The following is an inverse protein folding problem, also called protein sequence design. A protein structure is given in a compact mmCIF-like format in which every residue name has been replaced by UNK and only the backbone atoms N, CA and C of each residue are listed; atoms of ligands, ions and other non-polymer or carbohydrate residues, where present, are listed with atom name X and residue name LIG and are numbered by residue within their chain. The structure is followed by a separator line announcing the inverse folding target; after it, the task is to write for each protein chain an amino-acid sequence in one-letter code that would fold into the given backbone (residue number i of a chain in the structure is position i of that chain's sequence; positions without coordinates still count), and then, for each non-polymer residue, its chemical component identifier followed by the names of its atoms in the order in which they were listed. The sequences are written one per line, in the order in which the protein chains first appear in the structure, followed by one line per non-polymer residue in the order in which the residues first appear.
data_IF_178389687340
#
_entry.id   IF_178389687340
#
_cell.length_a   1.000
_cell.length_b   1.000
_cell.length_c   1.000
_cell.angle_alpha   90.00
_cell.angle_beta   90.00
_cell.angle_gamma   90.00
#
_symmetry.space_group_name_H-M   'P 1'
#
loop_
_entity.id
_entity.type
_entity.pdbx_description
1 polymer ?
#
# COMPACT_ATOMS: atom_id res chain seq x y z
N UNK A 1 -2.25 -15.25 0.26
CA UNK A 1 -2.23 -16.64 -0.70
C UNK A 1 -1.18 -16.69 -2.11
N UNK A 2 -1.44 -18.11 -2.53
CA UNK A 2 0.02 -18.59 -3.23
C UNK A 2 1.21 -18.84 -2.13
N UNK A 3 1.44 -17.99 -1.11
CA UNK A 3 2.97 -18.63 -0.56
C UNK A 3 2.79 -19.46 0.67
N UNK A 4 1.49 -20.12 0.91
CA UNK A 4 1.92 -21.19 1.46
C UNK A 4 2.01 -21.19 3.05
N UNK A 5 2.37 -21.66 3.91
CA UNK A 5 2.25 -21.28 5.07
C UNK A 5 3.84 -20.77 5.82
N UNK A 6 4.59 -20.70 4.79
CA UNK A 6 5.82 -19.26 4.78
C UNK A 6 5.63 -18.08 4.87
N UNK A 7 4.02 -17.52 4.06
CA UNK A 7 3.34 -16.43 3.79
C UNK A 7 3.80 -14.83 4.86
N UNK A 8 3.76 -15.38 6.02
CA UNK A 8 3.50 -13.93 6.90
C UNK A 8 5.19 -13.97 7.06
N UNK A 9 6.29 -15.39 7.51
CA UNK A 9 7.33 -14.97 7.13
C UNK A 9 7.56 -13.96 5.79
N UNK A 10 7.40 -14.68 4.31
CA UNK A 10 7.74 -13.32 3.29
C UNK A 10 7.42 -12.37 3.43
N UNK A 11 6.12 -12.20 3.61
CA UNK A 11 5.18 -11.02 3.70
C UNK A 11 6.41 -9.58 4.83
N UNK A 12 6.68 -10.10 6.05
CA UNK A 12 7.41 -9.95 6.99
C UNK A 12 8.77 -9.36 6.61
N UNK A 13 9.46 -9.99 5.63
CA UNK A 13 11.08 -10.46 5.08
C UNK A 13 11.01 -9.12 3.95
N UNK A 14 9.44 -8.40 3.81
CA UNK A 14 9.43 -7.14 2.76
C UNK A 14 10.05 -5.97 3.23
N UNK A 15 9.97 -6.14 4.75
CA UNK A 15 10.32 -5.10 5.32
C UNK A 15 11.60 -4.32 4.75
N UNK A 16 12.87 -5.25 5.11
CA UNK A 16 13.86 -4.99 4.62
C UNK A 16 14.11 -4.21 3.24
N UNK A 17 13.37 -4.52 2.46
CA UNK A 17 13.87 -4.01 0.92
C UNK A 17 13.41 -2.82 1.02
N UNK A 18 11.79 -2.38 1.72
CA UNK A 18 11.32 -1.58 1.95
C UNK A 18 11.98 -0.16 2.59
N UNK A 19 12.71 -0.53 3.17
CA UNK A 19 14.00 0.58 3.90
C UNK A 19 15.04 0.55 2.92
N UNK A 20 15.61 -0.12 2.63
CA UNK A 20 16.79 -0.32 1.33
C UNK A 20 16.46 0.47 0.17
N UNK A 21 14.95 0.59 0.15
CA UNK A 21 14.37 1.25 -1.19
C UNK A 21 14.04 3.08 -0.92
N UNK A 22 14.08 3.02 0.28
CA UNK A 22 14.05 4.66 0.94
C UNK A 22 12.67 4.60 1.01
N UNK A 23 11.62 3.95 0.84
CA UNK A 23 10.04 4.35 0.65
C UNK A 23 9.90 5.35 2.35
N UNK A 24 9.32 6.45 1.94
CA UNK A 24 8.87 7.02 3.35
C UNK A 24 7.64 6.84 3.89
N UNK A 25 6.88 6.10 3.49
CA UNK A 25 5.29 5.18 3.95
C UNK A 25 4.73 4.08 3.19
N UNK A 26 4.69 3.41 4.40
CA UNK A 26 3.41 2.01 3.81
C UNK A 26 2.30 1.82 4.12
N UNK A 27 1.07 1.60 3.54
CA UNK A 27 0.00 1.31 3.69
C UNK A 27 -0.13 0.18 3.27
N UNK A 28 -0.50 -0.67 4.27
CA UNK A 28 -1.01 -1.91 3.88
C UNK A 28 -2.38 -2.52 4.09
N UNK A 29 -1.90 -3.35 3.08
CA UNK A 29 -3.63 -3.85 2.93
C UNK A 29 -3.92 -5.89 2.75
N UNK A 30 -4.74 -6.25 4.16
CA UNK A 30 -4.91 -7.65 3.81
C UNK A 30 -4.68 -8.26 4.88
N UNK A 31 -4.88 -9.25 5.52
CA UNK A 31 -4.84 -10.54 6.81
C UNK A 31 -2.77 -10.31 7.10
N UNK A 32 -2.50 -10.78 5.41
CA UNK A 32 -0.86 -11.56 5.68
C UNK A 32 -0.10 -10.45 5.57
N UNK A 33 -0.66 -9.38 5.16
CA UNK A 33 0.18 -8.06 4.94
C UNK A 33 0.27 -7.50 6.52
N UNK A 34 -0.30 -7.90 7.88
CA UNK A 34 -0.14 -7.25 8.85
C UNK A 34 0.91 -7.26 8.98
N UNK A 35 1.31 -8.51 8.81
CA UNK A 35 3.01 -9.00 9.20
C UNK A 35 4.12 -8.21 8.97
N UNK A 36 4.01 -7.88 7.41
CA UNK A 36 4.66 -6.70 7.00
C UNK A 36 4.85 -5.10 7.97
N UNK A 37 3.07 -5.28 8.28
CA UNK A 37 2.86 -3.10 8.40
C UNK A 37 3.67 -3.69 9.73
N UNK A 38 3.49 -4.36 10.66
CA UNK A 38 3.94 -4.64 12.17
C UNK A 38 5.82 -5.06 12.15
N UNK A 39 6.26 -5.30 10.84
CA UNK A 39 7.74 -5.21 11.02
C UNK A 39 8.38 -3.99 10.85
N UNK A 40 7.55 -2.99 9.93
CA UNK A 40 8.00 -1.91 9.73
C UNK A 40 8.22 -0.81 11.41
N UNK A 41 9.10 -0.22 10.97
CA UNK A 41 9.11 1.12 11.81
C UNK A 41 7.86 1.27 12.06
N UNK A 42 7.77 2.01 13.42
CA UNK A 42 6.57 3.11 13.55
C UNK A 42 6.38 4.23 12.57
N UNK A 43 7.77 4.85 12.22
CA UNK A 43 7.73 6.08 11.53
C UNK A 43 7.45 5.95 9.76
N UNK A 44 7.73 4.83 9.52
CA UNK A 44 7.23 3.95 8.17
C UNK A 44 6.01 3.53 7.96
N UNK A 45 4.71 3.18 9.20
CA UNK A 45 3.65 2.80 9.39
C UNK A 45 2.66 3.88 8.78
N UNK A 46 1.93 3.78 7.85
CA UNK A 46 0.73 4.92 7.37
C UNK A 46 -0.23 4.73 8.31
N UNK A 47 -0.69 3.73 7.12
CA UNK A 47 -1.77 2.95 7.80
C UNK A 47 -2.31 1.53 7.54
N UNK A 48 -3.19 0.27 8.17
CA UNK A 48 -3.44 -1.15 7.98
C UNK A 48 -4.50 -0.97 7.88
N UNK A 49 -5.51 -1.86 7.05
CA UNK A 49 -6.99 -2.30 7.06
C UNK A 49 -6.64 -3.74 6.43
N UNK A 50 -8.11 -4.66 6.62
CA UNK A 50 -8.13 -6.00 5.92
C UNK A 50 -9.07 -5.94 4.91
N UNK A 51 -9.36 -4.33 3.96
CA UNK A 51 -10.08 -4.36 2.90
C UNK A 51 -9.00 -3.22 2.36
N UNK A 52 -9.36 -3.32 0.81
CA UNK A 52 -8.65 -2.04 0.23
C UNK A 52 -9.92 -0.92 0.61
N UNK A 53 -11.18 -1.24 0.06
CA UNK A 53 -12.10 -0.42 0.86
C UNK A 53 -12.30 0.47 2.07
N UNK A 54 -11.51 -0.65 3.32
CA UNK A 54 -11.30 0.27 4.64
C UNK A 54 -9.96 1.14 4.47
N UNK A 55 -9.02 0.75 3.77
CA UNK A 55 -7.88 1.42 3.85
C UNK A 55 -8.13 2.85 2.70
N UNK A 56 -8.74 2.88 2.35
CA UNK A 56 -9.24 4.05 1.12
C UNK A 56 -9.14 5.74 1.72
N UNK A 57 -10.30 5.63 2.84
CA UNK A 57 -10.34 6.97 3.30
C UNK A 57 -8.87 7.64 3.97
N UNK A 58 -7.99 6.59 4.71
CA UNK A 58 -6.84 6.71 5.17
C UNK A 58 -5.71 7.16 4.34
N UNK A 59 -6.01 6.38 3.07
CA UNK A 59 -4.92 6.29 2.20
C UNK A 59 -5.26 8.31 1.54
N UNK A 60 -6.40 8.49 1.43
CA UNK A 60 -6.93 9.19 0.66
C UNK A 60 -6.79 10.75 1.56
N UNK A 61 -6.28 11.12 2.73
CA UNK A 61 -6.08 11.80 4.08
C UNK A 61 -4.65 11.97 4.02
N UNK A 62 -3.54 10.94 3.98
CA UNK A 62 -2.54 11.38 3.41
C UNK A 62 -1.76 11.32 2.40
N UNK A 63 -2.05 11.09 1.09
CA UNK A 63 -1.91 11.76 -0.31
C UNK A 63 -1.57 12.87 -0.10
N UNK A 64 -1.13 13.94 -0.62
CA UNK A 64 -0.74 15.23 -1.19
C UNK A 64 -0.01 15.54 -2.43
N UNK A 65 -0.23 16.69 -3.58
CA UNK A 65 0.28 17.08 -4.59
C UNK A 65 2.17 16.81 -4.12
N UNK A 66 3.09 16.03 -5.30
CA UNK A 66 4.42 15.97 -5.56
C UNK A 66 4.88 14.43 -4.65
N UNK A 67 3.80 13.77 -4.48
CA UNK A 67 3.83 12.45 -3.60
C UNK A 67 4.33 11.35 -5.09
N UNK A 68 4.94 10.52 -5.20
CA UNK A 68 5.07 9.36 -6.07
C UNK A 68 4.48 8.00 -5.26
N UNK A 69 3.18 7.34 -5.61
CA UNK A 69 2.57 6.42 -5.39
C UNK A 69 2.66 5.41 -6.09
N UNK A 70 3.23 3.71 -5.68
CA UNK A 70 3.04 2.82 -6.23
C UNK A 70 1.82 1.87 -5.74
N UNK A 71 0.87 1.71 -6.00
CA UNK A 71 -0.09 0.10 -5.53
C UNK A 71 0.57 -0.78 -6.55
N UNK A 72 0.42 -1.88 -4.78
CA UNK A 72 0.89 -3.44 -5.82
C UNK A 72 -0.17 -4.35 -4.91
N UNK A 73 -0.71 -5.36 -5.46
CA UNK A 73 -1.79 -6.25 -4.84
C UNK A 73 -1.52 -7.60 -5.88
N UNK A 74 -1.91 -8.79 -5.39
CA UNK A 74 -2.42 -9.72 -6.00
C UNK A 74 -3.69 -9.64 -6.74
N UNK A 75 -4.55 -10.42 -7.48
CA UNK A 75 -5.71 -9.92 -8.48
C UNK A 75 -7.06 -10.06 -7.39
N UNK A 76 -6.60 -10.67 -6.06
CA UNK A 76 -7.56 -11.30 -4.88
C UNK A 76 -7.47 -10.06 -3.99
N UNK A 77 -6.40 -9.36 -4.12
CA UNK A 77 -6.12 -8.20 -3.09
C UNK A 77 -7.72 -6.93 -3.50
N UNK A 78 -7.94 -7.02 -4.72
CA UNK A 78 -8.86 -5.88 -5.71
C UNK A 78 -8.36 -4.54 -4.91
N UNK A 79 -6.89 -4.28 -5.88
CA UNK A 79 -6.61 -3.00 -5.46
C UNK A 79 -6.89 -1.81 -6.47
N UNK A 80 -8.07 -2.37 -7.32
CA UNK A 80 -8.18 -1.41 -8.71
C UNK A 80 -8.88 0.14 -7.93
N UNK A 81 -9.83 -0.51 -6.88
CA UNK A 81 -10.89 0.67 -6.51
C UNK A 81 -10.09 2.20 -5.83
N UNK A 82 -8.35 1.63 -5.33
CA UNK A 82 -7.48 2.49 -4.65
C UNK A 82 -7.17 3.59 -5.45
N UNK A 83 -6.69 3.05 -7.04
CA UNK A 83 -5.98 3.19 -7.96
C UNK A 83 -7.00 4.18 -8.91
N UNK A 84 -8.11 4.23 -8.70
CA UNK A 84 -9.30 4.61 -9.57
C UNK A 84 -9.73 6.13 -8.63
N UNK A 85 -9.56 5.48 -7.02
CA UNK A 85 -9.78 6.82 -5.96
C UNK A 85 -8.68 8.07 -6.62
N UNK A 86 -7.70 7.58 -6.26
CA UNK A 86 -6.56 8.69 -6.52
C UNK A 86 -6.47 9.51 -7.82
N UNK A 87 -6.97 8.49 -9.01
CA UNK A 87 -6.98 9.03 -10.00
C UNK A 87 -8.46 10.34 -10.52
N UNK A 88 -9.08 9.67 -9.85
CA UNK A 88 -10.29 10.82 -9.51
C UNK A 88 -10.17 12.19 -9.04
N UNK A 89 -9.15 11.68 -7.65
CA UNK A 89 -8.83 13.16 -6.75
C UNK A 89 -7.73 13.72 -7.21
N UNK A 90 -6.56 13.05 -8.26
CA UNK A 90 -5.33 14.09 -8.70
C UNK A 90 -5.15 13.61 -9.88
N UNK A 91 -5.76 13.01 -10.56
CA UNK A 91 -5.85 12.99 -11.76
C UNK A 91 -6.16 14.05 -12.66
N UNK A 92 -5.28 14.40 -13.46
CA UNK A 92 -5.55 15.82 -15.01
C UNK A 92 -6.13 15.22 -15.98
N UNK A 93 -7.76 15.81 -16.11
CA UNK A 93 -8.03 15.61 -17.62
C UNK A 93 -6.92 16.83 -18.08
N UNK A 94 -6.84 15.62 -19.06
CA UNK A 94 -6.01 16.12 -20.35
C UNK A 94 -4.46 16.63 -20.49
N UNK A 95 -3.77 16.52 -19.82
CA UNK A 95 -2.21 17.31 -20.39
C UNK A 95 -1.77 16.13 -21.56
N UNK A 96 -1.95 16.60 -22.80
CA UNK A 96 -0.97 15.41 -23.31
C UNK A 96 0.53 15.53 -23.55
N UNK A 97 0.95 14.30 -23.43
CA UNK A 97 2.20 14.25 -23.36
C UNK A 97 2.76 14.31 -24.82
#
# INVERSE_FOLDING_TARGET
LELGPESSKLHQGLAEFIDGAGVDVVFACGELMGSLYEALPASRRGAYAKTAEALAPMLMEAVGPGDAIMIKGSLGSRMAPLVEALKRRFGTEGVPV
#
